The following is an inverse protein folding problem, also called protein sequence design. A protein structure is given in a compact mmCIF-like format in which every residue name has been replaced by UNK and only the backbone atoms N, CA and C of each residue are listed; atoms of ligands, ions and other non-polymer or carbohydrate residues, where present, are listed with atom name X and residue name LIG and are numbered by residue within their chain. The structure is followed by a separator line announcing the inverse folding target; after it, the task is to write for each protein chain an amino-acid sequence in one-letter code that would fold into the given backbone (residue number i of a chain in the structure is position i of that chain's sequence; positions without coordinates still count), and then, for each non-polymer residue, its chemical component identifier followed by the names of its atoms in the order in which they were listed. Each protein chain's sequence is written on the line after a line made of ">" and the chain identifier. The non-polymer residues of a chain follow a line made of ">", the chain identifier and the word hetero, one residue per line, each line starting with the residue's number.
data_IF_791288534981
#
_entry.id   IF_791288534981
#
_cell.length_a   1.000
_cell.length_b   1.000
_cell.length_c   1.000
_cell.angle_alpha   90.00
_cell.angle_beta   90.00
_cell.angle_gamma   90.00
#
_symmetry.space_group_name_H-M   'P 1'
#
loop_
_entity.id
_entity.type
_entity.pdbx_description
1 polymer ?
#
# COMPACT_ATOMS: atom_id res chain seq x y z
N UNK A 1 12.82 8.48 0.89
CA UNK A 1 11.40 7.89 2.01
C UNK A 1 12.46 6.00 2.55
N UNK A 2 11.70 5.35 3.50
CA UNK A 2 12.16 4.15 4.02
C UNK A 2 11.21 3.00 3.54
N UNK A 3 12.04 2.05 3.33
CA UNK A 3 11.18 0.32 3.27
C UNK A 3 11.22 -0.28 4.21
N UNK A 4 10.49 -0.77 4.41
CA UNK A 4 9.93 -2.41 5.24
C UNK A 4 10.90 -3.63 5.40
N UNK A 5 11.81 -4.10 5.77
CA UNK A 5 12.66 -4.91 6.09
C UNK A 5 11.85 -6.44 5.72
N UNK A 6 12.03 -6.96 4.85
CA UNK A 6 11.10 -8.31 4.50
C UNK A 6 9.81 -8.38 3.68
N UNK A 7 9.89 -6.96 2.84
CA UNK A 7 9.07 -6.35 2.15
C UNK A 7 9.54 -6.68 0.46
N UNK A 8 9.22 -7.72 -0.06
CA UNK A 8 9.82 -8.20 -1.54
C UNK A 8 9.28 -7.22 -2.28
N UNK A 9 8.08 -6.26 -2.25
CA UNK A 9 8.04 -5.80 -3.11
C UNK A 9 7.53 -4.28 -3.45
N UNK A 10 7.92 -3.38 -4.01
CA UNK A 10 7.95 -2.06 -3.83
C UNK A 10 7.16 -1.20 -3.31
N UNK A 11 7.46 -0.29 -2.84
CA UNK A 11 6.65 0.74 -1.40
C UNK A 11 7.46 1.86 -0.98
N UNK A 12 6.93 2.25 -0.44
CA UNK A 12 7.78 3.57 0.28
C UNK A 12 6.93 4.23 1.41
N UNK A 13 7.35 4.55 2.47
CA UNK A 13 7.36 5.18 3.79
C UNK A 13 8.08 6.87 4.06
N UNK A 14 7.43 7.61 3.94
CA UNK A 14 7.24 9.08 4.16
C UNK A 14 7.03 9.81 5.44
N UNK A 15 8.08 10.50 6.27
CA UNK A 15 7.47 11.04 7.47
C UNK A 15 6.53 12.37 7.27
N UNK A 16 5.00 11.75 7.67
CA UNK A 16 3.90 12.69 7.51
C UNK A 16 3.92 13.43 9.00
N UNK A 17 4.60 14.28 9.77
CA UNK A 17 4.45 15.15 11.13
C UNK A 17 3.13 15.76 11.19
N UNK A 18 2.80 15.13 12.30
CA UNK A 18 1.27 15.95 12.84
C UNK A 18 1.28 17.34 12.54
N UNK A 19 0.80 17.89 11.31
CA UNK A 19 0.64 19.45 11.16
C UNK A 19 -0.51 20.12 11.95
N UNK A 20 -0.69 21.34 12.25
CA UNK A 20 -2.29 21.58 12.56
C UNK A 20 -2.29 22.28 11.82
N UNK A 21 -1.73 23.28 11.04
CA UNK A 21 -2.45 23.87 10.08
C UNK A 21 -1.22 24.12 8.87
N UNK A 22 -1.91 23.02 7.99
CA UNK A 22 -1.52 23.04 6.44
C UNK A 22 -0.87 21.40 5.89
N UNK A 23 -1.79 20.09 6.69
CA UNK A 23 -1.65 19.10 6.46
C UNK A 23 -1.88 18.65 5.14
N UNK A 24 -2.49 19.61 4.42
CA UNK A 24 -3.12 18.98 3.09
C UNK A 24 -2.08 19.78 1.87
N UNK A 25 -0.72 20.40 2.36
CA UNK A 25 -0.08 20.80 1.13
C UNK A 25 1.38 19.55 1.47
N UNK A 26 1.15 19.25 2.85
CA UNK A 26 1.97 18.42 3.22
C UNK A 26 2.00 16.86 2.86
N UNK A 27 0.49 16.27 3.19
CA UNK A 27 -0.03 15.37 2.30
C UNK A 27 -0.08 14.94 0.78
N UNK A 28 0.22 16.11 0.15
CA UNK A 28 0.16 16.44 -1.18
C UNK A 28 1.84 16.33 -1.88
N UNK A 29 2.67 17.24 -1.35
CA UNK A 29 3.80 17.17 -1.32
C UNK A 29 4.63 15.28 -1.18
N UNK A 30 3.61 14.74 0.05
CA UNK A 30 4.19 13.36 0.06
C UNK A 30 3.68 12.49 -0.41
N UNK A 31 2.69 12.63 -1.28
CA UNK A 31 1.74 11.94 -2.38
C UNK A 31 2.62 12.23 -3.66
N UNK A 32 2.76 13.44 -3.77
CA UNK A 32 3.69 13.49 -5.45
C UNK A 32 5.38 12.73 -5.22
N UNK A 33 5.99 12.89 -3.85
CA UNK A 33 7.20 12.68 -3.60
C UNK A 33 7.17 10.79 -3.48
N UNK A 34 6.05 10.52 -3.52
CA UNK A 34 5.76 8.97 -3.46
C UNK A 34 6.04 8.58 -5.10
N UNK A 35 4.81 9.14 -5.11
CA UNK A 35 4.67 8.93 -7.31
C UNK A 35 6.23 8.87 -7.53
N UNK A 36 6.99 10.02 -7.25
CA UNK A 36 8.33 10.27 -7.81
C UNK A 36 9.36 8.76 -7.51
N UNK A 37 9.29 8.62 -6.20
CA UNK A 37 10.51 7.48 -5.71
C UNK A 37 9.81 5.84 -6.30
N UNK A 38 8.22 5.94 -6.48
CA UNK A 38 7.98 4.45 -7.34
C UNK A 38 7.84 4.38 -8.54
N UNK A 39 8.07 5.47 -9.37
CA UNK A 39 7.87 5.44 -11.04
C UNK A 39 6.55 5.46 -11.61
N UNK A 40 5.69 5.93 -10.45
CA UNK A 40 3.90 6.06 -10.59
C UNK A 40 4.20 7.04 -11.81
N UNK A 41 3.76 6.80 -13.04
CA UNK A 41 3.22 8.11 -13.86
C UNK A 41 2.20 7.58 -14.62
N UNK A 42 1.16 8.50 -14.87
CA UNK A 42 -0.34 8.54 -15.56
C UNK A 42 0.25 7.81 -17.08
N UNK A 43 -0.68 7.13 -17.18
CA UNK A 43 -0.73 6.53 -18.37
C UNK A 43 -1.52 7.75 -19.26
N UNK A 44 -1.47 6.82 -20.91
CA UNK A 44 -1.89 8.04 -21.31
C UNK A 44 -3.36 8.45 -21.50
N UNK A 45 -4.18 7.69 -21.04
CA UNK A 45 -5.50 8.28 -20.26
C UNK A 45 -5.49 8.99 -19.20
N UNK A 46 -4.35 9.78 -18.70
CA UNK A 46 -4.43 10.10 -17.63
C UNK A 46 -4.69 9.51 -16.14
N UNK A 47 -4.46 8.08 -16.42
CA UNK A 47 -5.16 7.48 -15.01
C UNK A 47 -3.51 6.95 -14.43
N UNK A 48 -3.34 7.54 -13.19
CA UNK A 48 -2.22 6.64 -12.36
C UNK A 48 -2.28 5.36 -12.67
N UNK A 49 -1.31 3.92 -12.10
CA UNK A 49 -1.37 2.57 -11.89
C UNK A 49 -1.99 2.69 -10.45
N UNK A 50 -3.05 1.49 -10.00
CA UNK A 50 -3.47 0.93 -9.01
C UNK A 50 -2.57 1.31 -7.74
N UNK A 51 -2.63 2.07 -6.92
CA UNK A 51 -1.79 1.87 -5.60
C UNK A 51 -2.26 1.90 -4.20
N UNK A 52 -1.79 1.55 -3.55
CA UNK A 52 -2.88 2.02 -2.20
C UNK A 52 -1.99 3.14 -1.40
N UNK A 53 -2.56 3.76 -0.36
CA UNK A 53 -2.25 4.89 -0.22
C UNK A 53 -2.54 4.64 2.00
N UNK A 54 -2.08 5.23 2.74
CA UNK A 54 -2.06 5.28 3.88
C UNK A 54 -1.41 6.55 4.90
N UNK A 55 -2.28 7.38 5.10
CA UNK A 55 -1.28 8.44 5.80
C UNK A 55 -2.09 8.42 7.37
N UNK A 56 -1.35 9.01 8.59
CA UNK A 56 -1.84 8.82 9.80
C UNK A 56 -0.72 8.87 11.00
N UNK A 57 -0.59 9.25 12.21
CA UNK A 57 0.44 9.36 13.52
C UNK A 57 1.86 9.01 12.78
N UNK A 58 1.97 10.16 11.94
CA UNK A 58 3.64 10.91 11.86
C UNK A 58 3.85 9.93 10.46
N UNK A 59 3.32 9.47 9.69
CA UNK A 59 3.99 8.56 8.29
C UNK A 59 2.67 8.64 7.16
N UNK A 60 3.37 8.25 5.75
CA UNK A 60 2.79 7.98 5.02
C UNK A 60 3.41 7.12 4.60
N UNK A 61 2.63 6.20 3.62
CA UNK A 61 2.44 4.36 3.16
C UNK A 61 1.76 4.75 1.70
N UNK A 62 2.88 4.39 0.61
CA UNK A 62 2.46 4.20 -0.50
C UNK A 62 2.84 3.10 -1.21
N UNK A 63 2.03 2.04 -1.37
CA UNK A 63 2.22 0.45 -2.01
C UNK A 63 1.64 0.42 -3.52
N UNK A 64 2.27 0.45 -4.84
CA UNK A 64 1.67 -0.07 -5.96
C UNK A 64 1.57 -1.69 -5.93
N UNK A 65 0.15 -1.38 -7.08
CA UNK A 65 -0.35 -2.64 -7.00
C UNK A 65 -0.96 -3.48 -7.91
N UNK A 66 -1.06 -4.23 -8.56
CA UNK A 66 -1.55 -5.11 -9.85
C UNK A 66 -2.78 -5.61 -9.56
N UNK A 67 -3.27 -6.34 -8.25
CA UNK A 67 -4.52 -6.79 -8.32
C UNK A 67 -5.33 -6.59 -6.93
N UNK A 68 -6.66 -7.01 -6.42
CA UNK A 68 -7.63 -6.62 -5.44
C UNK A 68 -7.65 -8.16 -4.93
N UNK A 69 -7.80 -8.90 -5.24
CA UNK A 69 -8.02 -10.40 -4.69
C UNK A 69 -6.74 -11.34 -4.63
N UNK A 70 -6.73 -12.28 -3.84
CA UNK A 70 -5.66 -13.33 -3.98
C UNK A 70 -6.17 -14.67 -2.93
N UNK A 71 -6.65 -15.84 -3.47
CA UNK A 71 -6.56 -16.62 -2.50
C UNK A 71 -8.32 -16.31 -2.37
N UNK A 72 -8.51 -15.44 -2.72
CA UNK A 72 -10.12 -15.74 -2.36
C UNK A 72 -10.24 -13.96 -1.19
N UNK A 73 -9.27 -13.70 -0.72
CA UNK A 73 -8.83 -12.86 0.06
C UNK A 73 -8.95 -11.46 -0.59
N UNK A 74 -10.13 -10.15 -0.61
CA UNK A 74 -10.03 -9.07 -0.58
C UNK A 74 -8.17 -7.87 0.05
N UNK A 75 -7.53 -7.83 -0.55
CA UNK A 75 -6.39 -6.72 0.43
C UNK A 75 -6.96 -5.27 -0.59
N UNK A 76 -6.75 -4.55 0.43
CA UNK A 76 -6.68 -3.16 0.74
C UNK A 76 -6.10 -2.70 1.16
N UNK A 77 -5.66 -1.19 1.75
CA UNK A 77 -4.81 -0.76 2.09
C UNK A 77 -4.51 -0.75 3.60
N UNK A 78 -5.39 -1.45 4.41
CA UNK A 78 -5.51 -1.52 5.66
C UNK A 78 -4.57 -3.10 5.84
N UNK A 79 -4.59 -3.75 4.60
CA UNK A 79 -4.05 -5.16 4.52
C UNK A 79 -2.38 -5.02 4.89
N UNK A 80 -1.62 -3.85 4.15
CA UNK A 80 -0.47 -3.46 4.49
C UNK A 80 -0.14 -2.73 5.39
N UNK A 81 -1.10 -2.81 6.50
CA UNK A 81 -1.19 -2.23 8.15
C UNK A 81 -1.21 -3.43 8.78
N UNK A 82 -1.10 -4.62 8.35
CA UNK A 82 -1.41 -5.95 9.42
C UNK A 82 -2.97 -6.23 9.60
N UNK A 83 -4.28 -5.09 9.13
CA UNK A 83 -5.86 -5.82 9.28
C UNK A 83 -6.11 -6.49 8.14
N UNK A 84 -7.00 -7.60 8.37
CA UNK A 84 -7.14 -8.22 6.93
C UNK A 84 -8.46 -9.16 7.49
N UNK A 85 -9.15 -8.56 6.45
CA UNK A 85 -11.04 -9.44 6.57
C UNK A 85 -10.63 -10.50 5.58
N UNK A 86 -11.08 -11.53 6.73
CA UNK A 86 -11.42 -12.78 6.03
C UNK A 86 -12.47 -13.20 5.72
N UNK A 87 -13.26 -13.46 4.73
CA UNK A 87 -14.56 -13.74 4.87
C UNK A 87 -14.76 -15.69 4.37
N UNK A 88 -16.00 -15.81 4.10
CA UNK A 88 -16.34 -17.21 3.91
C UNK A 88 -15.63 -17.92 2.39
N UNK A 89 -15.06 -16.52 1.51
CA UNK A 89 -14.81 -17.09 0.27
C UNK A 89 -13.11 -17.09 0.38
N UNK A 90 -12.93 -16.59 1.34
CA UNK A 90 -11.16 -16.88 1.31
C UNK A 90 -10.86 -18.04 1.71
N UNK A 91 -9.36 -17.85 1.65
CA UNK A 91 -8.50 -19.47 1.59
C UNK A 91 -8.10 -19.28 2.83
N UNK A 92 -8.50 -19.93 3.93
CA UNK A 92 -7.90 -20.26 5.25
C UNK A 92 -6.72 -20.92 5.42
N UNK A 93 -6.82 -21.51 4.94
CA UNK A 93 -6.10 -22.91 5.03
C UNK A 93 -4.63 -22.81 4.15
N UNK A 94 -4.79 -22.08 3.19
CA UNK A 94 -3.82 -21.71 2.28
C UNK A 94 -3.10 -20.47 3.31
N UNK A 95 -3.83 -19.13 3.92
CA UNK A 95 -3.40 -18.30 4.56
C UNK A 95 -2.90 -18.54 5.60
N UNK A 96 -3.18 -19.93 6.61
CA UNK A 96 -2.51 -20.70 7.33
C UNK A 96 -1.37 -21.60 7.50
N UNK A 97 -0.86 -21.79 5.98
CA UNK A 97 0.39 -22.64 5.46
C UNK A 97 1.18 -21.27 5.03
N UNK A 98 1.17 -20.37 4.78
CA UNK A 98 1.84 -19.62 4.03
C UNK A 98 1.97 -18.16 4.44
N UNK A 99 1.19 -17.71 4.90
CA UNK A 99 1.21 -16.64 5.83
C UNK A 99 0.81 -15.26 5.01
N UNK A 100 1.31 -14.13 5.93
CA UNK A 100 0.65 -12.63 4.99
C UNK A 100 1.59 -12.20 3.94
N UNK A 101 2.53 -12.23 4.79
CA UNK A 101 3.31 -11.59 3.74
C UNK A 101 3.67 -12.45 2.07
N UNK A 102 3.27 -13.81 1.88
CA UNK A 102 3.25 -14.07 0.63
C UNK A 102 1.68 -13.22 -0.37
N UNK A 103 0.98 -13.51 0.97
CA UNK A 103 -0.54 -12.92 0.34
C UNK A 103 -0.24 -11.29 -0.22
N UNK A 104 0.30 -10.87 0.43
CA UNK A 104 0.16 -8.88 0.32
C UNK A 104 1.41 -8.92 -1.00
N UNK A 105 2.44 -10.03 -1.07
CA UNK A 105 3.11 -10.05 -2.55
C UNK A 105 2.91 -10.16 -3.36
N UNK A 106 1.68 -10.64 -3.45
CA UNK A 106 0.90 -11.63 -4.63
C UNK A 106 -0.29 -10.43 -4.98
N UNK A 107 0.09 -8.98 -4.54
CA UNK A 107 -1.12 -8.01 -4.90
C UNK A 107 -0.64 -6.94 -5.41
N UNK A 108 1.11 -6.66 -4.56
CA UNK A 108 1.73 -5.61 -4.99
C UNK A 108 2.90 -5.62 -5.99
N UNK A 109 2.97 -4.42 -6.56
CA UNK A 109 3.84 -4.57 -8.07
C UNK A 109 4.63 -3.56 -7.70
#
# INVERSE_FOLDING_TARGET
>A
GRTMAGWDWPHVILPLPPDRNGADLLLYRCYQEGLEILGLRPSPQGLLPPHNLMAGDGWFLMVPRRQEVHQGISINALGFCGLFLLTERGNRAWLERRGVLPLLGAVAC
#
